data_IF_569295296147
#
_entry.id   IF_569295296147
#
_cell.length_a   1.000
_cell.length_b   1.000
_cell.length_c   1.000
_cell.angle_alpha   90.00
_cell.angle_beta   90.00
_cell.angle_gamma   90.00
#
_symmetry.space_group_name_H-M   'P 1'
#
loop_
_entity.id
_entity.type
_entity.pdbx_description
1 polymer ?
#
# COMPACT_ATOMS: atom_id res chain seq x y z
N UNK A 1 -18.74 2.60 39.92
CA UNK A 1 -17.65 4.08 39.76
C UNK A 1 -17.16 4.25 38.70
N UNK A 2 -18.11 4.98 37.93
CA UNK A 2 -18.32 5.71 36.48
C UNK A 2 -16.93 6.19 36.35
N UNK A 3 -16.50 6.07 35.02
CA UNK A 3 -15.23 6.66 34.46
C UNK A 3 -15.76 7.45 33.49
N UNK A 4 -15.51 8.78 33.12
CA UNK A 4 -15.83 10.04 32.73
C UNK A 4 -14.92 9.50 31.07
N UNK A 5 -15.83 9.81 30.20
CA UNK A 5 -15.45 9.76 28.84
C UNK A 5 -14.97 11.45 28.52
N UNK A 6 -13.46 12.13 28.24
CA UNK A 6 -13.17 12.93 28.01
C UNK A 6 -13.50 13.53 26.28
N UNK A 7 -14.07 14.53 26.57
CA UNK A 7 -14.75 15.20 25.28
C UNK A 7 -14.04 15.89 24.37
N UNK A 8 -13.09 15.19 24.36
CA UNK A 8 -12.34 16.03 22.83
C UNK A 8 -12.21 14.95 21.76
N UNK A 9 -13.15 13.61 21.40
CA UNK A 9 -12.34 13.00 20.31
C UNK A 9 -13.67 13.07 20.09
N UNK A 10 -14.80 13.48 19.68
CA UNK A 10 -16.00 14.09 18.90
C UNK A 10 -15.98 14.48 17.48
N UNK A 11 -15.16 15.15 17.25
CA UNK A 11 -15.30 16.24 16.03
C UNK A 11 -14.79 15.33 14.63
N UNK A 12 -14.18 13.73 15.02
CA UNK A 12 -13.95 12.87 13.36
C UNK A 12 -15.28 11.85 12.82
N UNK A 13 -16.33 12.27 13.56
CA UNK A 13 -17.08 10.88 13.34
C UNK A 13 -18.35 11.45 12.31
N UNK A 14 -18.81 12.35 12.62
CA UNK A 14 -19.57 13.12 11.89
C UNK A 14 -19.55 13.54 9.79
N UNK A 15 -18.49 13.56 9.76
CA UNK A 15 -18.29 13.98 8.20
C UNK A 15 -18.08 12.75 7.44
N UNK A 16 -17.15 11.95 8.26
CA UNK A 16 -16.68 10.31 7.91
C UNK A 16 -18.29 9.23 7.91
N UNK A 17 -19.22 9.63 8.26
CA UNK A 17 -20.28 9.09 8.15
C UNK A 17 -21.50 9.18 7.08
N UNK A 18 -21.19 10.61 6.35
CA UNK A 18 -22.12 10.97 5.83
C UNK A 18 -21.64 10.61 4.09
N UNK A 19 -19.95 10.55 3.99
CA UNK A 19 -18.98 10.19 2.72
C UNK A 19 -18.97 9.17 2.57
N UNK A 20 -19.08 7.88 3.58
CA UNK A 20 -19.39 6.54 3.66
C UNK A 20 -20.94 6.08 3.35
N UNK A 21 -21.73 6.96 4.03
CA UNK A 21 -23.25 6.62 3.24
C UNK A 21 -23.38 7.21 1.68
N UNK A 22 -23.17 8.46 1.47
CA UNK A 22 -22.90 8.50 -0.09
C UNK A 22 -22.06 7.80 -1.16
N UNK A 23 -21.41 7.20 -0.51
CA UNK A 23 -20.20 6.34 -1.48
C UNK A 23 -21.70 4.80 -1.60
N UNK A 24 -22.55 4.36 -0.31
CA UNK A 24 -22.91 3.38 -0.39
C UNK A 24 -24.22 3.38 -1.24
N UNK A 25 -24.71 4.72 -1.31
CA UNK A 25 -26.02 4.83 -2.52
C UNK A 25 -25.30 4.88 -3.90
N UNK A 26 -23.98 5.23 -4.42
CA UNK A 26 -23.47 5.30 -5.45
C UNK A 26 -23.36 3.94 -6.10
N UNK A 27 -22.54 3.06 -4.99
CA UNK A 27 -22.48 1.88 -5.13
C UNK A 27 -23.47 0.78 -5.31
N UNK A 28 -24.72 1.09 -4.86
CA UNK A 28 -26.02 0.36 -4.97
C UNK A 28 -26.46 0.58 -6.26
N UNK A 29 -25.53 1.41 -6.74
CA UNK A 29 -26.47 1.87 -8.27
C UNK A 29 -25.48 1.42 -9.35
N UNK A 30 -24.11 1.26 -9.30
CA UNK A 30 -23.17 0.62 -10.04
C UNK A 30 -22.31 0.04 -8.79
N UNK A 31 -22.60 -0.97 -9.04
CA UNK A 31 -21.16 -1.84 -7.96
C UNK A 31 -19.62 -1.68 -8.30
N UNK A 32 -19.02 -1.96 -6.77
CA UNK A 32 -17.37 -1.57 -6.83
C UNK A 32 -17.28 -2.28 -6.69
N UNK A 33 -15.59 -2.94 -7.35
CA UNK A 33 -14.83 -3.82 -7.12
C UNK A 33 -12.85 -3.12 -6.65
N UNK A 34 -12.79 -3.61 -5.62
CA UNK A 34 -11.57 -2.85 -4.84
C UNK A 34 -10.66 -3.94 -5.48
N UNK A 35 -9.62 -3.50 -6.21
CA UNK A 35 -8.33 -4.50 -6.22
C UNK A 35 -7.37 -4.09 -5.48
N UNK A 36 -6.67 -4.89 -4.69
CA UNK A 36 -4.74 -4.40 -3.82
C UNK A 36 -4.03 -4.95 -4.77
N UNK A 37 -3.43 -4.00 -5.43
CA UNK A 37 -1.93 -4.74 -5.73
C UNK A 37 -1.02 -3.87 -4.92
N UNK A 38 -0.01 -5.38 -4.93
CA UNK A 38 1.26 -5.37 -3.36
C UNK A 38 1.88 -6.17 -3.77
N UNK A 39 3.10 -5.94 -3.31
CA UNK A 39 4.65 -5.97 -3.96
C UNK A 39 5.43 -5.73 -3.54
N UNK A 40 7.00 -6.31 -3.21
CA UNK A 40 8.12 -5.31 -2.55
C UNK A 40 8.56 -4.12 -3.63
N UNK A 41 9.09 -3.57 -3.11
CA UNK A 41 9.61 -2.54 -3.66
C UNK A 41 10.35 -2.49 -5.11
N UNK A 42 10.38 -2.08 -6.03
CA UNK A 42 10.77 -2.27 -7.57
C UNK A 42 9.73 -3.69 -8.21
N UNK A 43 9.01 -4.25 -7.50
CA UNK A 43 8.37 -5.35 -8.29
C UNK A 43 7.65 -5.13 -9.69
N UNK A 44 6.96 -3.84 -9.79
CA UNK A 44 7.19 -3.62 -11.26
C UNK A 44 5.11 -3.26 -10.97
N UNK A 45 4.59 -2.99 -9.80
CA UNK A 45 3.44 -2.04 -9.19
C UNK A 45 3.09 -1.48 -10.14
N UNK A 46 3.29 -0.47 -9.86
CA UNK A 46 3.52 1.00 -10.80
C UNK A 46 3.38 0.73 -12.43
N UNK A 47 4.49 -0.07 -12.95
CA UNK A 47 4.20 -0.41 -14.36
C UNK A 47 2.87 -1.06 -14.88
N UNK A 48 2.57 -2.43 -13.95
CA UNK A 48 0.99 -2.89 -13.74
C UNK A 48 0.24 -2.37 -14.02
N UNK A 49 -0.02 -1.49 -13.20
CA UNK A 49 -1.30 -0.54 -12.55
C UNK A 49 -1.53 0.85 -13.90
N UNK A 50 -0.57 0.86 -14.37
CA UNK A 50 -0.50 1.96 -15.72
C UNK A 50 -0.76 1.34 -17.24
N UNK A 51 -0.04 0.04 -17.06
CA UNK A 51 -0.68 -0.68 -18.44
C UNK A 51 -1.81 -1.45 -18.51
N UNK A 52 -2.10 -1.69 -16.88
CA UNK A 52 -3.86 -2.26 -16.98
C UNK A 52 -4.69 -1.23 -17.17
N UNK A 53 -4.60 0.16 -16.54
CA UNK A 53 -5.24 1.34 -17.24
C UNK A 53 -5.04 1.44 -18.67
N UNK A 54 -3.64 1.52 -19.00
CA UNK A 54 -4.37 2.12 -20.48
C UNK A 54 -4.54 0.77 -21.71
N UNK A 55 -4.18 -0.39 -21.28
CA UNK A 55 -4.91 -1.34 -22.05
C UNK A 55 -6.19 -1.92 -21.83
N UNK A 56 -7.08 -1.24 -20.42
CA UNK A 56 -8.39 -0.74 -20.55
C UNK A 56 -9.59 0.28 -21.39
N UNK A 57 -8.83 1.44 -21.32
CA UNK A 57 -9.30 3.09 -21.67
C UNK A 57 -8.37 2.96 -22.88
N UNK A 58 -7.53 2.99 -23.51
CA UNK A 58 -7.01 3.52 -24.43
C UNK A 58 -7.01 2.24 -25.69
N UNK A 59 -7.39 1.07 -25.21
CA UNK A 59 -7.09 -0.68 -25.97
C UNK A 59 -6.04 -0.97 -25.84
N UNK A 60 -5.58 -2.02 -26.50
CA UNK A 60 -4.55 -2.98 -26.37
C UNK A 60 -5.20 -4.24 -26.56
N UNK A 61 -3.97 -5.68 -26.27
CA UNK A 61 -4.52 -6.91 -26.52
C UNK A 61 -4.87 -7.62 -25.75
N UNK A 62 -5.83 -7.88 -25.21
CA UNK A 62 -6.10 -8.38 -23.63
C UNK A 62 -6.63 -10.17 -24.09
N UNK A 63 -6.16 -10.85 -24.75
CA UNK A 63 -6.34 -12.48 -25.39
C UNK A 63 -6.99 -13.03 -24.20
N UNK A 64 -6.78 -13.08 -23.28
CA UNK A 64 -7.08 -14.10 -22.19
C UNK A 64 -8.02 -13.08 -21.07
N UNK A 65 -8.61 -11.78 -21.69
CA UNK A 65 -9.40 -11.39 -20.89
C UNK A 65 -10.74 -11.43 -21.83
N UNK A 66 -11.51 -12.29 -21.56
CA UNK A 66 -12.72 -12.63 -21.95
C UNK A 66 -14.02 -11.15 -22.32
N UNK A 67 -13.86 -10.71 -21.34
CA UNK A 67 -14.61 -9.53 -21.79
C UNK A 67 -14.15 -8.65 -23.01
N UNK A 68 -12.94 -8.39 -22.70
CA UNK A 68 -12.26 -7.92 -24.04
C UNK A 68 -12.22 -8.48 -25.18
N UNK A 69 -11.64 -9.63 -25.13
CA UNK A 69 -11.25 -10.42 -26.12
C UNK A 69 -12.90 -10.54 -27.06
N UNK A 70 -13.77 -10.73 -26.26
CA UNK A 70 -15.30 -10.79 -26.90
C UNK A 70 -15.71 -9.92 -27.36
N UNK A 71 -15.47 -8.42 -27.30
CA UNK A 71 -16.14 -7.39 -27.63
C UNK A 71 -17.45 -7.05 -27.14
N UNK A 72 -16.88 -7.39 -24.93
CA UNK A 72 -17.88 -6.95 -24.39
C UNK A 72 -17.84 -5.54 -23.82
N UNK A 73 -16.44 -5.34 -23.67
CA UNK A 73 -16.18 -3.66 -22.79
C UNK A 73 -16.78 -2.92 -24.09
N UNK A 74 -17.42 -2.18 -23.85
CA UNK A 74 -17.73 -1.02 -24.10
C UNK A 74 -17.20 0.35 -24.09
N UNK A 75 -17.19 0.84 -22.41
CA UNK A 75 -16.07 1.87 -22.53
C UNK A 75 -15.07 1.48 -21.06
N UNK A 76 -13.83 1.72 -20.70
CA UNK A 76 -13.46 1.97 -19.82
C UNK A 76 -12.89 4.00 -19.72
N UNK A 77 -13.35 4.48 -18.61
CA UNK A 77 -12.88 5.78 -18.17
C UNK A 77 -12.54 5.57 -16.45
N UNK A 78 -11.52 6.51 -16.56
CA UNK A 78 -10.98 7.07 -15.58
C UNK A 78 -12.04 8.55 -14.52
N UNK A 79 -12.35 7.90 -13.89
CA UNK A 79 -13.28 8.65 -13.04
C UNK A 79 -12.98 8.93 -11.03
N UNK A 80 -13.60 10.15 -10.78
CA UNK A 80 -13.27 10.32 -9.41
C UNK A 80 -13.30 9.19 -8.21
N UNK A 81 -11.75 8.66 -7.72
CA UNK A 81 -11.71 7.93 -6.76
C UNK A 81 -12.67 8.13 -5.85
N UNK A 82 -12.93 7.45 -4.81
CA UNK A 82 -14.16 7.62 -3.59
C UNK A 82 -13.76 8.00 -2.51
N UNK A 83 -12.00 7.99 -1.93
CA UNK A 83 -11.81 8.44 -0.96
C UNK A 83 -10.90 9.71 -1.48
N UNK A 84 -11.20 10.65 -0.81
CA UNK A 84 -10.46 12.23 -1.34
C UNK A 84 -8.99 12.31 0.21
N UNK A 85 -9.07 11.66 0.64
CA UNK A 85 -7.94 11.74 1.58
C UNK A 85 -6.94 10.31 1.21
N UNK A 86 -6.54 9.66 0.30
CA UNK A 86 -5.84 8.87 -0.57
C UNK A 86 -5.23 9.63 -1.64
N UNK A 87 -4.09 9.56 -1.80
CA UNK A 87 -3.16 10.09 -2.77
C UNK A 87 -3.51 9.47 -3.71
N UNK A 88 -4.08 10.17 -5.23
CA UNK A 88 -4.65 9.78 -6.34
C UNK A 88 -3.43 9.11 -6.90
N UNK A 89 -3.47 7.74 -7.93
CA UNK A 89 -2.20 7.23 -8.58
C UNK A 89 -1.89 8.26 -10.13
N UNK A 90 -0.83 8.59 -10.18
CA UNK A 90 -0.54 9.61 -11.23
C UNK A 90 -0.55 8.89 -12.39
N UNK A 91 -1.60 7.96 -13.02
CA UNK A 91 -1.40 7.16 -14.39
C UNK A 91 -1.06 8.44 -15.52
N UNK A 92 -1.56 9.68 -15.47
CA UNK A 92 -0.90 10.68 -16.21
C UNK A 92 0.93 10.65 -16.50
N UNK A 93 1.55 11.25 -15.15
CA UNK A 93 3.12 10.94 -15.35
C UNK A 93 3.18 9.68 -15.37
N UNK A 94 3.08 8.75 -14.81
CA UNK A 94 3.50 7.49 -15.19
C UNK A 94 3.62 7.04 -16.89
N UNK A 95 2.08 7.30 -17.85
CA UNK A 95 2.53 7.16 -18.83
C UNK A 95 3.43 7.54 -19.99
N UNK A 96 3.33 9.40 -18.87
CA UNK A 96 4.09 10.59 -19.77
C UNK A 96 5.79 9.59 -19.00
N UNK A 97 6.08 9.38 -18.35
CA UNK A 97 7.56 8.61 -18.01
C UNK A 97 7.96 7.49 -19.31
N UNK A 98 6.71 6.74 -19.31
CA UNK A 98 7.23 5.40 -20.30
C UNK A 98 6.85 5.85 -21.87
N UNK A 99 6.34 7.11 -22.13
CA UNK A 99 6.40 7.07 -23.44
C UNK A 99 7.30 8.34 -24.49
N UNK A 100 7.68 8.99 -22.97
CA UNK A 100 8.72 10.26 -23.11
C UNK A 100 9.93 9.78 -24.13
N UNK A 101 10.98 11.25 -23.72
CA UNK A 101 12.43 10.55 -24.75
C UNK A 101 13.05 11.57 -24.54
N UNK A 102 14.58 10.78 -23.67
CA UNK A 102 14.07 9.29 -23.22
C UNK A 102 13.09 8.66 -22.61
N UNK A 103 12.45 7.50 -22.74
CA UNK A 103 11.35 7.36 -22.00
C UNK A 103 12.58 6.15 -20.69
N UNK A 104 11.57 6.85 -19.63
CA UNK A 104 11.98 5.89 -18.46
C UNK A 104 10.86 5.21 -17.47
N UNK A 105 11.24 4.79 -16.61
CA UNK A 105 10.78 3.85 -15.60
C UNK A 105 10.35 5.01 -14.77
N UNK A 106 8.90 4.58 -14.45
CA UNK A 106 8.44 5.72 -13.10
C UNK A 106 8.92 5.83 -12.11
N UNK A 107 8.72 6.08 -10.80
CA UNK A 107 8.97 6.01 -9.60
C UNK A 107 8.04 5.25 -8.94
N UNK A 108 9.25 4.29 -7.73
CA UNK A 108 8.54 3.16 -7.27
C UNK A 108 7.40 3.83 -6.01
N UNK A 109 6.34 3.33 -6.05
CA UNK A 109 5.07 3.78 -5.19
C UNK A 109 5.84 3.72 -3.57
N UNK A 110 6.06 4.84 -3.23
CA UNK A 110 6.00 5.46 -1.55
C UNK A 110 4.78 5.56 -0.55
N UNK A 111 3.81 5.48 -1.04
CA UNK A 111 3.08 5.88 -0.17
C UNK A 111 1.63 5.32 -1.04
N UNK A 112 0.71 4.65 -0.11
CA UNK A 112 -1.10 4.36 -0.53
C UNK A 112 -1.29 5.56 -1.34
N UNK A 113 -1.75 4.60 -2.58
CA UNK A 113 -2.77 5.80 -3.91
C UNK A 113 -3.78 5.01 -4.42
N UNK A 114 -4.39 5.59 -4.90
CA UNK A 114 -6.23 4.97 -5.52
C UNK A 114 -6.41 5.62 -6.56
N UNK A 115 -7.16 4.72 -7.59
CA UNK A 115 -7.55 5.46 -8.82
C UNK A 115 -8.74 4.42 -9.15
N UNK A 116 -9.82 4.98 -9.50
CA UNK A 116 -10.86 4.52 -10.44
C UNK A 116 -11.23 4.54 -12.04
N UNK A 117 -11.29 3.01 -12.54
CA UNK A 117 -11.68 3.05 -13.94
C UNK A 117 -12.93 2.62 -13.79
N UNK A 118 -14.22 3.37 -14.49
CA UNK A 118 -15.13 2.90 -14.55
C UNK A 118 -15.52 2.25 -15.94
N UNK A 119 -15.85 0.76 -15.78
CA UNK A 119 -16.40 0.22 -17.19
C UNK A 119 -17.77 -0.10 -17.03
N UNK A 120 -17.69 0.22 -18.36
CA UNK A 120 -19.05 -0.19 -19.19
C UNK A 120 -19.03 -1.43 -19.97
N UNK A 121 -19.63 -2.05 -19.83
CA UNK A 121 -19.78 -4.15 -20.19
C UNK A 121 -20.80 -4.71 -20.60
N UNK A 122 -21.28 -5.53 -22.09
CA UNK A 122 -22.34 -6.45 -21.93
C UNK A 122 -22.17 -7.66 -21.29
N UNK A 123 -22.84 -7.97 -20.61
CA UNK A 123 -23.28 -9.20 -19.81
C UNK A 123 -23.26 -10.12 -20.80
N UNK A 124 -21.79 -11.60 -19.90
CA UNK A 124 -21.60 -12.62 -20.58
C UNK A 124 -22.97 -13.56 -20.92
N UNK A 125 -23.97 -13.83 -20.25
CA UNK A 125 -25.30 -14.38 -20.51
C UNK A 125 -26.39 -13.93 -21.09
N UNK A 126 -26.96 -14.33 -22.35
CA UNK A 126 -27.89 -13.94 -22.87
C UNK A 126 -29.04 -13.36 -22.62
N UNK A 127 -29.51 -14.60 -21.44
CA UNK A 127 -30.51 -13.71 -20.46
C UNK A 127 -30.51 -12.24 -19.85
N UNK A 128 -29.37 -12.18 -19.08
CA UNK A 128 -28.66 -10.94 -18.66
C UNK A 128 -28.31 -9.52 -19.95
N UNK A 129 -28.15 -9.74 -20.76
CA UNK A 129 -27.56 -8.92 -22.16
C UNK A 129 -29.55 -7.86 -22.30
N UNK A 130 -30.41 -8.73 -22.41
CA UNK A 130 -31.73 -7.87 -22.20
C UNK A 130 -32.03 -6.84 -21.27
N UNK A 131 -31.15 -7.40 -20.40
CA UNK A 131 -30.53 -5.82 -19.18
C UNK A 131 -29.93 -4.82 -19.41
N UNK A 132 -29.31 -4.63 -20.18
CA UNK A 132 -28.81 -3.77 -21.09
C UNK A 132 -27.03 -3.74 -20.98
N UNK A 133 -26.45 -2.19 -21.15
CA UNK A 133 -24.68 -1.94 -21.01
C UNK A 133 -24.81 -1.69 -19.42
N UNK A 134 -24.15 -2.70 -18.28
CA UNK A 134 -23.90 -2.28 -17.13
C UNK A 134 -22.75 -1.67 -16.86
N UNK A 135 -22.29 -1.20 -15.45
CA UNK A 135 -21.15 -0.88 -15.17
C UNK A 135 -21.24 -1.03 -13.84
N UNK A 136 -19.53 -1.06 -13.82
CA UNK A 136 -18.78 -1.49 -12.49
C UNK A 136 -17.32 -0.73 -12.28
N UNK A 137 -17.10 -0.16 -11.14
CA UNK A 137 -16.13 0.74 -10.77
C UNK A 137 -14.98 -0.20 -10.09
N UNK A 138 -13.93 -0.31 -10.99
CA UNK A 138 -12.80 -0.64 -10.45
C UNK A 138 -11.88 0.52 -9.95
N UNK A 139 -11.46 -0.04 -8.64
CA UNK A 139 -11.14 0.59 -7.26
C UNK A 139 -9.39 0.32 -7.31
N UNK A 140 -8.39 0.69 -8.00
CA UNK A 140 -7.47 -0.03 -8.21
C UNK A 140 -6.42 1.18 -6.64
N UNK A 141 -5.81 -0.48 -5.77
CA UNK A 141 -5.12 0.95 -4.31
C UNK A 141 -3.92 0.26 -4.70
N UNK A 142 -2.92 0.70 -4.92
CA UNK A 142 -1.33 0.43 -4.86
C UNK A 142 -0.95 0.84 -3.11
N UNK A 143 0.05 -0.28 -3.15
CA UNK A 143 0.71 0.03 -1.33
C UNK A 143 1.55 -0.90 -1.53
N UNK A 144 2.68 -0.16 -0.70
CA UNK A 144 3.85 -0.94 -0.52
C UNK A 144 3.61 -1.91 -0.05
N UNK A 145 4.14 -3.18 -0.40
CA UNK A 145 3.89 -5.16 0.44
C UNK A 145 5.07 -5.06 1.10
N UNK A 146 5.84 -4.06 1.51
CA UNK A 146 6.74 -4.27 2.91
C UNK A 146 5.75 -3.81 4.02
N UNK A 147 4.32 -3.36 3.83
CA UNK A 147 3.47 -3.33 4.76
C UNK A 147 3.07 -4.63 5.57
N UNK A 148 2.60 -5.51 4.59
CA UNK A 148 2.22 -6.61 4.92
C UNK A 148 3.30 -7.30 6.06
N UNK A 149 4.61 -7.01 5.71
CA UNK A 149 5.66 -7.72 6.86
C UNK A 149 5.57 -7.49 8.36
N UNK A 150 4.77 -6.50 8.53
CA UNK A 150 4.40 -6.14 10.01
C UNK A 150 3.19 -7.13 10.54
N UNK A 151 2.24 -7.28 9.48
CA UNK A 151 1.13 -8.28 9.73
C UNK A 151 1.51 -9.38 10.43
N UNK A 152 2.72 -9.91 10.38
CA UNK A 152 3.34 -11.29 11.55
C UNK A 152 3.73 -10.38 12.91
N UNK A 153 3.83 -9.06 12.97
CA UNK A 153 3.72 -8.85 14.53
C UNK A 153 2.43 -8.59 15.15
N UNK A 154 0.96 -8.52 14.87
CA UNK A 154 -0.13 -8.40 15.08
C UNK A 154 -0.74 -9.50 16.12
N UNK A 155 0.18 -11.00 16.11
CA UNK A 155 0.07 -11.80 17.12
C UNK A 155 1.33 -12.11 17.89
N UNK A 156 2.43 -11.35 17.50
CA UNK A 156 3.57 -10.72 18.85
C UNK A 156 3.51 -10.09 20.10
N UNK A 157 4.13 -10.38 20.99
CA UNK A 157 4.60 -9.66 21.96
C UNK A 157 5.59 -8.91 21.55
N UNK A 158 5.85 -7.51 22.36
CA UNK A 158 6.87 -6.68 22.11
C UNK A 158 8.11 -7.80 22.62
N UNK A 159 7.89 -8.62 23.50
CA UNK A 159 9.38 -8.81 24.14
C UNK A 159 9.79 -10.33 23.20
N UNK A 160 9.04 -11.00 23.13
CA UNK A 160 9.28 -12.11 21.49
C UNK A 160 9.79 -11.30 20.23
N UNK A 161 9.01 -10.33 20.42
CA UNK A 161 9.59 -9.87 18.49
C UNK A 161 11.03 -9.14 19.25
N UNK A 162 11.57 -8.27 20.22
CA UNK A 162 12.58 -7.80 20.47
C UNK A 162 13.45 -9.05 20.64
N UNK A 163 13.13 -10.05 21.02
CA UNK A 163 14.37 -11.77 21.37
C UNK A 163 14.61 -11.77 19.94
N UNK A 164 13.47 -12.17 18.90
CA UNK A 164 14.17 -12.33 17.55
C UNK A 164 14.82 -11.07 16.78
N UNK A 165 14.74 -9.97 16.87
CA UNK A 165 15.62 -8.67 16.47
C UNK A 165 16.62 -9.18 16.67
N UNK A 166 17.10 -8.88 17.68
CA UNK A 166 18.21 -9.32 18.52
C UNK A 166 19.03 -10.37 18.30
N UNK A 167 18.35 -11.58 18.00
CA UNK A 167 18.90 -12.96 17.74
C UNK A 167 19.18 -12.78 15.96
N UNK A 168 18.23 -12.22 15.47
CA UNK A 168 18.61 -11.77 13.97
C UNK A 168 19.83 -10.93 13.75
N UNK A 169 19.81 -9.55 14.27
CA UNK A 169 21.08 -8.75 14.72
C UNK A 169 22.19 -9.30 14.68
N UNK A 170 22.57 -10.52 15.33
CA UNK A 170 23.87 -12.00 16.13
C UNK A 170 23.97 -12.06 14.81
N UNK A 171 23.90 -12.65 14.14
CA UNK A 171 23.94 -13.28 12.91
C UNK A 171 24.81 -13.04 12.68
N UNK A 172 25.78 -13.69 11.72
CA UNK A 172 26.98 -13.91 11.07
C UNK A 172 27.09 -12.73 9.96
N UNK A 173 25.54 -12.71 9.25
CA UNK A 173 25.85 -12.07 7.62
C UNK A 173 25.75 -10.86 7.93
N UNK A 174 25.10 -9.94 9.14
CA UNK A 174 24.83 -8.96 9.99
C UNK A 174 25.88 -8.17 11.00
N UNK A 175 26.81 -9.37 11.50
CA UNK A 175 27.28 -9.21 12.45
C UNK A 175 28.00 -7.53 12.25
N UNK A 176 28.58 -7.23 11.13
CA UNK A 176 29.19 -6.06 10.85
C UNK A 176 27.89 -4.96 10.76
N UNK A 177 27.24 -5.11 10.13
CA UNK A 177 26.38 -3.78 9.96
C UNK A 177 25.21 -3.67 10.88
N UNK A 178 25.04 -4.69 12.36
CA UNK A 178 24.46 -4.70 13.26
C UNK A 178 25.38 -4.22 14.50
N UNK A 179 26.35 -3.39 14.74
CA UNK A 179 27.86 -3.35 15.24
C UNK A 179 27.24 -2.24 16.14
N UNK A 180 26.98 -0.97 15.29
CA UNK A 180 27.19 0.22 16.32
C UNK A 180 25.70 -0.14 16.70
N UNK A 181 24.72 -0.51 16.21
CA UNK A 181 23.23 -0.83 17.20
C UNK A 181 23.71 -1.37 18.35
N UNK A 182 23.98 -2.52 18.06
CA UNK A 182 24.15 -3.91 19.47
C UNK A 182 25.65 -3.11 20.01
N UNK A 183 26.70 -2.34 20.37
CA UNK A 183 26.93 -1.70 20.79
C UNK A 183 26.65 -1.07 21.66
N UNK A 184 25.64 0.27 21.22
CA UNK A 184 25.03 1.13 21.71
C UNK A 184 23.86 0.67 22.65
N UNK A 185 23.33 -0.02 22.74
CA UNK A 185 21.87 -1.12 23.42
C UNK A 185 22.58 -1.65 24.91
N UNK A 186 24.10 -2.07 24.53
CA UNK A 186 24.35 -2.77 25.46
C UNK A 186 25.47 -0.96 26.55
N UNK A 187 24.97 -0.42 26.38
CA UNK A 187 25.36 0.59 27.31
C UNK A 187 23.96 1.10 28.09
N UNK A 188 23.01 0.61 27.80
CA UNK A 188 21.81 1.20 28.19
C UNK A 188 21.52 -0.09 29.48
N UNK A 189 20.65 0.86 30.47
CA UNK A 189 20.34 0.07 31.14
C UNK A 189 18.62 -0.27 31.47
N UNK A 190 17.94 -1.07 31.32
CA UNK A 190 16.61 -1.54 30.77
C UNK A 190 15.89 -1.29 32.33
N UNK A 191 16.48 -0.94 33.22
CA UNK A 191 15.41 -0.64 34.15
C UNK A 191 15.64 0.67 35.20
N UNK A 192 16.53 1.63 33.98
CA UNK A 192 16.08 2.86 34.56
C UNK A 192 14.93 3.76 33.95
N UNK A 193 14.54 5.20 34.32
CA UNK A 193 13.75 5.51 34.07
C UNK A 193 13.91 6.01 32.55
N UNK A 194 12.28 6.49 32.07
CA UNK A 194 12.43 6.66 30.26
C UNK A 194 13.38 7.29 30.07
N UNK A 195 14.33 7.87 29.07
CA UNK A 195 14.57 8.53 28.30
C UNK A 195 14.68 9.10 26.83
N UNK A 196 13.81 9.72 26.46
CA UNK A 196 13.23 9.68 24.97
C UNK A 196 14.66 9.61 24.34
N UNK A 197 15.91 10.76 24.23
CA UNK A 197 17.19 10.90 23.79
C UNK A 197 17.73 9.27 23.47
N UNK A 198 17.95 8.67 24.53
CA UNK A 198 18.34 7.47 23.75
C UNK A 198 17.67 6.38 23.12
N UNK A 199 16.26 6.53 23.50
CA UNK A 199 15.68 6.12 22.63
C UNK A 199 15.03 6.14 21.08
N UNK A 200 15.11 7.58 21.28
CA UNK A 200 15.62 8.07 19.54
C UNK A 200 16.58 7.48 18.91
N UNK A 201 17.69 7.55 19.88
CA UNK A 201 19.41 6.96 19.34
C UNK A 201 19.57 5.49 18.93
N UNK A 202 18.61 5.31 19.78
CA UNK A 202 18.65 3.36 19.19
C UNK A 202 17.76 3.17 18.16
N UNK A 203 16.17 4.44 18.08
CA UNK A 203 16.05 3.81 16.66
C UNK A 203 16.74 4.10 15.78
N UNK A 204 16.68 5.67 15.23
CA UNK A 204 18.09 5.84 14.32
C UNK A 204 19.26 4.43 13.96
N UNK A 205 20.04 4.12 15.12
CA UNK A 205 21.23 2.97 14.99
C UNK A 205 19.91 1.83 14.52
N UNK A 206 19.11 1.42 14.65
CA UNK A 206 18.32 0.39 14.16
C UNK A 206 17.86 0.44 12.86
N UNK A 207 17.25 1.73 12.90
CA UNK A 207 17.14 1.97 11.18
C UNK A 207 18.36 2.03 10.05
N UNK A 208 19.35 1.92 11.04
CA UNK A 208 20.65 2.40 9.49
C UNK A 208 21.10 0.83 9.54
N UNK A 209 20.85 0.16 10.71
CA UNK A 209 21.05 -1.26 10.65
C UNK A 209 20.66 -1.54 9.20
N UNK A 210 18.96 -1.77 9.61
CA UNK A 210 18.14 -2.27 8.76
C UNK A 210 18.52 -1.72 7.01
N UNK A 211 18.72 -0.57 7.16
CA UNK A 211 19.05 -0.47 5.70
C UNK A 211 20.17 -0.64 5.13
N UNK A 212 21.00 -1.02 6.08
CA UNK A 212 22.87 -1.43 5.30
C UNK A 212 22.32 -2.72 4.79
N UNK A 213 21.80 -3.91 5.99
CA UNK A 213 21.38 -5.10 5.79
C UNK A 213 20.07 -5.36 4.40
N UNK A 214 19.45 -4.56 4.01
CA UNK A 214 18.58 -4.87 3.06
C UNK A 214 19.48 -4.50 1.88
N UNK A 215 20.70 -3.85 2.19
CA UNK A 215 21.44 -4.07 0.05
C UNK A 215 21.56 -5.12 0.01
N UNK A 216 21.78 -6.56 0.86
CA UNK A 216 22.69 -7.53 0.87
C UNK A 216 21.64 -8.55 1.18
N UNK A 217 20.30 -8.52 1.33
CA UNK A 217 19.04 -8.80 1.57
C UNK A 217 17.87 -9.24 0.73
N UNK A 218 17.63 -10.24 0.86
CA UNK A 218 15.97 -10.26 0.22
C UNK A 218 14.97 -9.11 0.79
N UNK A 219 14.18 -8.55 1.10
CA UNK A 219 13.54 -7.28 1.00
C UNK A 219 12.72 -7.96 2.74
N UNK A 220 12.34 -8.94 2.34
CA UNK A 220 10.74 -10.14 2.50
C UNK A 220 11.61 -10.24 4.28
N UNK A 221 12.70 -10.38 4.67
CA UNK A 221 13.71 -10.70 5.92
C UNK A 221 13.55 -9.48 6.86
N UNK A 222 13.48 -8.45 6.77
CA UNK A 222 13.66 -7.04 7.56
C UNK A 222 12.39 -6.44 7.79
N UNK A 223 11.84 -7.00 9.26
CA UNK A 223 10.74 -6.67 9.82
C UNK A 223 11.17 -5.50 11.22
N UNK A 224 10.59 -4.22 11.48
CA UNK A 224 9.95 -4.10 10.91
C UNK A 224 9.43 -2.90 9.63
N UNK A 225 8.93 -3.39 8.79
CA UNK A 225 8.88 -2.50 7.34
C UNK A 225 8.72 -0.93 7.60
N UNK A 226 7.96 -0.32 8.31
CA UNK A 226 7.75 0.85 8.70
C UNK A 226 9.11 1.36 9.21
N UNK A 227 10.02 1.02 9.70
CA UNK A 227 11.42 1.73 9.80
C UNK A 227 12.29 1.90 8.37
N UNK A 228 11.84 0.74 7.03
CA UNK A 228 12.64 1.33 5.88
C UNK A 228 11.77 2.39 5.36
N UNK A 229 10.45 2.15 5.49
CA UNK A 229 9.22 2.99 4.74
C UNK A 229 8.34 3.84 5.71
N UNK A 230 8.89 4.86 6.17
CA UNK A 230 8.74 5.88 7.28
C UNK A 230 7.12 5.99 7.17
N UNK A 231 6.66 6.43 5.16
CA UNK A 231 5.56 7.20 5.01
C UNK A 231 5.36 8.54 5.66
N UNK A 232 4.45 8.92 6.31
CA UNK A 232 3.75 9.93 6.68
C UNK A 232 3.75 10.39 8.32
N UNK A 233 4.75 9.71 8.71
CA UNK A 233 5.14 9.37 10.20
C UNK A 233 6.18 10.76 10.91
#
# INVERSE_FOLDING_TARGET
MRFPLDARDLSLSVTDTWTRAGNRIADLLTPSLRLGVTGLARSGKTVFITALIRNLTQGGRLPFFAPYAEGRIVSADLEPQPDDAVPRFDYEAHIDALSGAPPHWPESTRRISEVRVALSFTPEHWLRRTLGIRRLNLDIVDYPGEWLLDLAMLNQSYADWSREALDRARLPSRAETAEPWLAYIKTLDASAPEDEKAALRGADLFTSYLVEARRDAAVATLGPGRFLMPGDL
#
